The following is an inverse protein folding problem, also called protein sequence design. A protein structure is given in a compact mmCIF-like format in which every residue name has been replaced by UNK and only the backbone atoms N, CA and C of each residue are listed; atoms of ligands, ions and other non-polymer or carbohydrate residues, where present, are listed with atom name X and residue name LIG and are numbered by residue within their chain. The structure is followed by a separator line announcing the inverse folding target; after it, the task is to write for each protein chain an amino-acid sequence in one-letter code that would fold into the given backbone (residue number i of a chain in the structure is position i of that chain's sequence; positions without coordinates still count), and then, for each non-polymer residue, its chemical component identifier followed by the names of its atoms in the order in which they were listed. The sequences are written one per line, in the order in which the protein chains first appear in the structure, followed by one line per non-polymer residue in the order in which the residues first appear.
data_IF_596834721639
#
_entry.id   IF_596834721639
#
_cell.length_a   1.000
_cell.length_b   1.000
_cell.length_c   1.000
_cell.angle_alpha   90.00
_cell.angle_beta   90.00
_cell.angle_gamma   90.00
#
_symmetry.space_group_name_H-M   'P 1'
#
loop_
_entity.id
_entity.type
_entity.pdbx_description
1 polymer ?
#
# COMPACT_ATOMS: atom_id res chain seq x y z
N UNK A 1 -34.53 -6.17 -25.53
CA UNK A 1 -33.32 -6.42 -26.37
C UNK A 1 -33.74 -5.14 -27.00
N UNK A 2 -34.47 -4.82 -27.96
CA UNK A 2 -34.67 -3.05 -28.66
C UNK A 2 -34.47 -2.16 -27.79
N UNK A 3 -34.46 -1.89 -26.68
CA UNK A 3 -34.59 -1.01 -25.85
C UNK A 3 -33.03 -0.38 -25.43
N UNK A 4 -32.32 -1.45 -24.77
CA UNK A 4 -31.00 -1.64 -24.46
C UNK A 4 -30.28 -0.86 -25.54
N UNK A 5 -30.15 -2.04 -27.00
CA UNK A 5 -29.33 -1.24 -28.17
C UNK A 5 -29.76 1.00 -27.85
N UNK A 6 -30.80 0.90 -28.16
CA UNK A 6 -31.04 2.16 -28.63
C UNK A 6 -30.39 3.64 -27.11
N UNK A 7 -30.49 2.99 -25.86
CA UNK A 7 -29.63 3.20 -24.98
C UNK A 7 -28.34 3.38 -25.24
N UNK A 8 -27.81 2.18 -25.73
CA UNK A 8 -26.14 2.11 -26.01
C UNK A 8 -25.60 2.93 -27.01
N UNK A 9 -26.95 3.08 -28.16
CA UNK A 9 -26.66 4.10 -29.02
C UNK A 9 -26.44 5.18 -28.62
N UNK A 10 -27.33 5.86 -27.93
CA UNK A 10 -27.70 7.09 -27.31
C UNK A 10 -26.43 7.31 -26.64
N UNK A 11 -25.80 6.64 -25.70
CA UNK A 11 -24.41 6.47 -24.84
C UNK A 11 -23.06 6.43 -25.45
N UNK A 12 -22.87 5.90 -26.51
CA UNK A 12 -22.52 5.57 -27.80
C UNK A 12 -21.82 7.02 -28.12
N UNK A 13 -23.07 8.10 -29.24
CA UNK A 13 -23.45 8.86 -29.20
C UNK A 13 -22.53 10.07 -28.72
N UNK A 14 -22.89 9.87 -27.71
CA UNK A 14 -22.22 10.90 -26.72
C UNK A 14 -21.03 11.04 -26.17
N UNK A 15 -20.73 9.54 -26.37
CA UNK A 15 -19.06 9.18 -26.16
C UNK A 15 -18.03 9.47 -27.44
N UNK A 16 -18.46 9.27 -28.36
CA UNK A 16 -18.60 9.41 -29.60
C UNK A 16 -18.31 11.33 -30.22
N UNK A 17 -18.88 11.76 -29.48
CA UNK A 17 -18.87 13.22 -29.62
C UNK A 17 -17.65 13.95 -28.96
N UNK A 18 -17.19 13.03 -27.85
CA UNK A 18 -15.43 13.87 -27.06
C UNK A 18 -14.71 12.52 -27.34
N UNK A 19 -13.45 13.03 -28.16
CA UNK A 19 -12.29 12.90 -28.19
C UNK A 19 -11.89 12.32 -26.38
N UNK A 20 -11.89 12.89 -25.72
CA UNK A 20 -11.48 12.58 -23.93
C UNK A 20 -12.47 11.46 -23.55
N UNK A 21 -13.91 11.51 -24.29
CA UNK A 21 -14.89 10.41 -23.75
C UNK A 21 -14.41 9.08 -24.12
N UNK A 22 -14.03 9.46 -25.98
CA UNK A 22 -13.76 8.08 -26.53
C UNK A 22 -12.51 7.64 -26.32
N UNK A 23 -11.13 8.09 -25.96
CA UNK A 23 -9.99 7.78 -25.69
C UNK A 23 -10.48 6.82 -24.13
N UNK A 24 -11.41 7.53 -23.09
CA UNK A 24 -11.87 7.06 -21.71
C UNK A 24 -12.51 5.31 -22.05
N UNK A 25 -13.37 5.53 -22.85
CA UNK A 25 -13.96 4.66 -23.20
C UNK A 25 -13.32 3.15 -23.92
N UNK A 26 -12.51 3.65 -24.67
CA UNK A 26 -11.41 2.69 -25.36
C UNK A 26 -10.41 2.01 -24.20
N UNK A 27 -10.17 2.78 -22.88
CA UNK A 27 -9.28 2.05 -22.00
C UNK A 27 -10.20 1.01 -21.44
N UNK A 28 -11.43 1.56 -20.88
CA UNK A 28 -12.24 0.76 -20.35
C UNK A 28 -12.53 -0.48 -20.94
N UNK A 29 -12.83 -0.29 -22.17
CA UNK A 29 -13.24 -1.73 -23.28
C UNK A 29 -11.73 -2.86 -23.08
N UNK A 30 -10.51 -2.32 -23.24
CA UNK A 30 -9.25 -2.99 -23.15
C UNK A 30 -8.97 -3.55 -21.91
N UNK A 31 -9.40 -2.31 -21.17
CA UNK A 31 -8.70 -3.04 -19.64
C UNK A 31 -9.68 -4.11 -19.16
N UNK A 32 -10.78 -4.18 -19.20
CA UNK A 32 -11.87 -4.68 -18.42
C UNK A 32 -11.35 -6.15 -18.56
N UNK A 33 -11.40 -6.79 -19.73
CA UNK A 33 -11.41 -8.58 -20.21
C UNK A 33 -9.94 -8.83 -19.39
N UNK A 34 -9.19 -8.30 -19.66
CA UNK A 34 -8.02 -8.46 -18.72
C UNK A 34 -7.59 -8.42 -17.57
N UNK A 35 -8.85 -7.79 -16.90
CA UNK A 35 -8.88 -7.41 -15.23
C UNK A 35 -10.06 -8.42 -15.16
N UNK A 36 -10.89 -9.05 -16.10
CA UNK A 36 -12.21 -10.02 -15.33
C UNK A 36 -11.16 -11.12 -15.53
N UNK A 37 -9.94 -11.65 -16.47
CA UNK A 37 -9.68 -12.71 -16.47
C UNK A 37 -8.71 -12.76 -15.56
N UNK A 38 -8.08 -11.88 -14.80
CA UNK A 38 -7.09 -11.91 -13.46
C UNK A 38 -7.96 -12.12 -12.70
N UNK A 39 -9.17 -11.71 -12.40
CA UNK A 39 -9.43 -11.84 -11.40
C UNK A 39 -10.30 -13.46 -11.48
N UNK A 40 -10.49 -13.76 -12.35
CA UNK A 40 -10.99 -15.25 -12.36
C UNK A 40 -9.76 -16.38 -12.21
N UNK A 41 -8.68 -15.92 -12.99
CA UNK A 41 -7.28 -16.55 -12.56
C UNK A 41 -6.98 -16.75 -11.20
N UNK A 42 -7.67 -15.78 -10.39
CA UNK A 42 -6.85 -15.38 -9.02
C UNK A 42 -7.64 -16.33 -8.24
N UNK A 43 -9.47 -16.44 -8.92
CA UNK A 43 -10.10 -17.21 -8.01
C UNK A 43 -9.85 -18.39 -7.93
N UNK A 44 -9.14 -19.29 -9.35
CA UNK A 44 -8.73 -20.86 -9.60
C UNK A 44 -7.64 -21.09 -8.69
N UNK A 45 -6.54 -20.26 -9.14
CA UNK A 45 -5.15 -20.83 -9.31
C UNK A 45 -4.50 -20.22 -8.29
N UNK A 46 -4.80 -18.60 -7.83
CA UNK A 46 -3.96 -17.36 -7.19
C UNK A 46 -3.10 -16.94 -8.09
N UNK A 47 -2.66 -15.33 -7.64
CA UNK A 47 -1.59 -15.04 -9.11
C UNK A 47 -0.58 -14.97 -7.75
N UNK A 48 0.38 -15.62 -8.02
CA UNK A 48 1.77 -16.36 -7.40
C UNK A 48 3.02 -15.19 -8.22
N UNK A 49 2.40 -15.24 -8.97
CA UNK A 49 3.18 -13.95 -9.91
C UNK A 49 4.03 -12.91 -9.42
N UNK A 50 4.28 -12.17 -8.59
CA UNK A 50 4.27 -10.35 -8.50
C UNK A 50 4.79 -9.72 -9.79
N UNK A 51 5.06 -9.89 -11.10
CA UNK A 51 5.30 -9.41 -12.11
C UNK A 51 4.12 -9.03 -12.52
N UNK A 52 3.34 -10.66 -12.47
CA UNK A 52 1.77 -10.32 -13.06
C UNK A 52 0.61 -9.87 -12.53
N UNK A 53 0.90 -9.37 -11.36
CA UNK A 53 0.74 -8.59 -10.03
C UNK A 53 0.74 -7.54 -10.54
N UNK A 54 1.95 -7.00 -10.76
CA UNK A 54 2.65 -5.99 -11.04
C UNK A 54 1.76 -4.97 -12.15
N UNK A 55 1.53 -5.85 -13.08
CA UNK A 55 1.27 -4.98 -14.60
C UNK A 55 -0.47 -5.28 -14.14
N UNK A 56 -0.90 -5.73 -12.95
CA UNK A 56 -2.45 -5.86 -13.30
C UNK A 56 -2.91 -4.22 -11.99
N UNK A 57 -2.32 -4.51 -11.38
CA UNK A 57 -2.29 -3.10 -10.08
C UNK A 57 -1.81 -2.38 -10.43
N UNK A 58 -0.65 -1.56 -11.11
CA UNK A 58 0.20 -0.77 -11.81
C UNK A 58 -0.06 -0.05 -12.80
N UNK A 59 -0.64 -0.96 -13.82
CA UNK A 59 -1.08 -0.37 -15.35
C UNK A 59 -2.35 -0.30 -15.76
N UNK A 60 -2.90 -1.98 -15.37
CA UNK A 60 -4.69 -2.58 -15.74
C UNK A 60 -5.60 -1.71 -15.46
N UNK A 61 -5.08 -1.82 -13.91
CA UNK A 61 -6.26 -1.17 -12.58
C UNK A 61 -6.25 0.48 -12.81
N UNK A 62 -4.97 1.51 -12.57
CA UNK A 62 -5.00 2.51 -13.01
C UNK A 62 -5.33 3.07 -14.38
N UNK A 63 -5.15 2.64 -15.62
CA UNK A 63 -5.83 2.24 -16.89
C UNK A 63 -7.99 2.43 -16.54
N UNK A 64 -8.05 1.37 -16.35
CA UNK A 64 -9.51 1.08 -16.27
C UNK A 64 -10.64 2.98 -15.18
N UNK A 65 -9.23 2.98 -13.99
CA UNK A 65 -9.78 3.95 -13.25
C UNK A 65 -9.98 5.28 -13.92
N UNK A 66 -8.22 5.49 -14.61
CA UNK A 66 -8.39 7.18 -15.64
C UNK A 66 -9.28 6.82 -16.67
N UNK A 67 -9.49 5.58 -17.26
CA UNK A 67 -10.80 5.49 -18.57
C UNK A 67 -11.71 6.06 -17.75
N UNK A 68 -12.47 5.40 -16.33
CA UNK A 68 -13.70 6.19 -15.99
C UNK A 68 -13.83 7.97 -15.91
N UNK A 69 -12.55 8.27 -15.37
CA UNK A 69 -12.41 9.51 -15.01
C UNK A 69 -11.98 10.31 -16.07
N UNK A 70 -11.82 9.68 -17.09
CA UNK A 70 -11.81 10.87 -18.51
C UNK A 70 -13.11 10.54 -19.34
N UNK A 71 -13.82 9.44 -19.17
CA UNK A 71 -15.36 9.53 -19.51
C UNK A 71 -16.36 10.05 -18.68
N UNK A 72 -16.01 10.16 -17.71
CA UNK A 72 -16.55 11.51 -16.75
C UNK A 72 -16.62 12.94 -16.91
N UNK A 73 -15.07 13.21 -17.35
CA UNK A 73 -14.11 14.33 -17.99
C UNK A 73 -15.13 14.62 -19.24
N UNK A 74 -15.32 13.70 -20.19
CA UNK A 74 -15.75 14.14 -21.60
C UNK A 74 -16.71 14.48 -21.41
N UNK A 75 -17.73 13.54 -20.66
CA UNK A 75 -19.69 13.88 -20.83
C UNK A 75 -19.90 15.42 -19.76
N UNK A 76 -19.21 15.72 -19.32
CA UNK A 76 -19.34 16.78 -17.86
C UNK A 76 -18.12 18.13 -18.58
N UNK A 77 -17.21 18.15 -19.05
CA UNK A 77 -16.61 19.48 -19.57
C UNK A 77 -16.23 19.64 -21.04
N UNK A 78 -16.51 18.54 -21.77
CA UNK A 78 -16.16 18.77 -23.53
C UNK A 78 -17.23 18.52 -23.73
N UNK A 79 -18.10 19.36 -23.61
CA UNK A 79 -19.48 19.96 -24.69
C UNK A 79 -19.41 20.18 -25.75
N UNK A 80 -19.54 18.98 -27.04
CA UNK A 80 -19.69 19.51 -28.39
C UNK A 80 -21.12 20.46 -28.02
N UNK A 81 -20.92 21.07 -28.96
CA UNK A 81 -22.49 22.34 -28.96
C UNK A 81 -23.84 21.62 -29.54
N UNK A 82 -24.47 21.57 -28.50
CA UNK A 82 -26.33 21.15 -29.19
C UNK A 82 -26.92 19.90 -28.41
N UNK A 83 -25.66 18.42 -28.18
CA UNK A 83 -26.87 17.15 -28.02
C UNK A 83 -26.89 16.73 -27.13
N UNK A 84 -25.65 16.46 -26.14
CA UNK A 84 -26.02 15.60 -24.80
C UNK A 84 -26.34 16.24 -24.04
N UNK A 85 -28.04 16.61 -24.28
CA UNK A 85 -29.55 17.01 -23.73
C UNK A 85 -29.39 16.22 -22.38
N UNK A 86 -29.21 14.71 -21.96
CA UNK A 86 -29.61 13.67 -21.57
C UNK A 86 -29.23 14.28 -20.00
N UNK A 87 -28.13 14.64 -19.66
CA UNK A 87 -28.07 15.35 -18.41
C UNK A 87 -28.26 17.19 -18.23
N UNK A 88 -28.13 17.41 -18.95
CA UNK A 88 -28.90 19.08 -19.10
C UNK A 88 -30.16 18.70 -18.22
N UNK A 89 -29.77 19.92 -17.05
CA UNK A 89 -31.13 20.01 -16.10
C UNK A 89 -32.38 20.51 -16.85
N UNK A 90 -32.12 21.34 -17.83
CA UNK A 90 -33.60 21.68 -18.72
C UNK A 90 -34.56 20.29 -19.90
N UNK A 91 -32.96 19.43 -20.40
CA UNK A 91 -33.64 18.36 -20.39
C UNK A 91 -34.37 17.52 -19.62
N UNK A 92 -33.61 17.12 -18.18
CA UNK A 92 -34.25 16.67 -17.34
C UNK A 92 -35.63 17.17 -16.52
N UNK A 93 -35.70 18.18 -16.75
CA UNK A 93 -37.09 19.11 -16.52
C UNK A 93 -38.23 18.78 -17.44
N UNK A 94 -37.63 19.13 -18.76
CA UNK A 94 -38.94 18.46 -19.92
C UNK A 94 -38.73 17.38 -19.64
N UNK A 95 -38.32 16.01 -20.10
CA UNK A 95 -38.38 14.47 -19.89
C UNK A 95 -39.35 14.28 -18.29
N UNK A 96 -38.81 15.00 -17.29
CA UNK A 96 -39.96 15.08 -15.56
C UNK A 96 -41.00 15.15 -15.97
N UNK A 97 -41.17 16.68 -16.83
CA UNK A 97 -43.17 17.10 -17.06
C UNK A 97 -43.11 16.27 -18.10
N UNK A 98 -42.80 15.50 -18.87
CA UNK A 98 -44.10 14.50 -19.76
C UNK A 98 -44.22 13.09 -18.80
N UNK A 99 -45.80 13.10 -19.04
CA UNK A 99 -45.64 11.30 -18.29
C UNK A 99 -45.75 10.58 -18.94
N UNK A 100 -44.79 10.44 -19.99
CA UNK A 100 -45.09 9.44 -21.53
C UNK A 100 -43.75 8.97 -21.71
N UNK A 101 -42.97 9.87 -20.89
CA UNK A 101 -40.99 10.02 -21.34
C UNK A 101 -40.68 9.82 -19.67
N UNK A 102 -41.42 9.96 -18.83
CA UNK A 102 -41.32 10.12 -17.26
C UNK A 102 -40.47 8.37 -17.13
N UNK A 103 -41.24 7.43 -17.41
CA UNK A 103 -40.93 5.72 -17.21
C UNK A 103 -39.85 5.33 -17.69
N UNK A 104 -39.27 5.75 -18.74
CA UNK A 104 -37.98 5.65 -19.74
C UNK A 104 -36.84 6.40 -19.26
N UNK A 105 -37.12 7.96 -19.10
CA UNK A 105 -35.97 8.85 -18.33
C UNK A 105 -35.48 7.56 -17.08
N UNK A 106 -36.52 7.16 -15.73
CA UNK A 106 -36.28 6.79 -14.78
C UNK A 106 -35.72 5.06 -14.79
N UNK A 107 -35.70 4.57 -15.73
CA UNK A 107 -35.39 3.21 -15.95
C UNK A 107 -33.56 3.54 -16.55
N UNK A 108 -33.54 4.48 -17.69
CA UNK A 108 -32.26 4.84 -18.11
C UNK A 108 -31.27 5.51 -17.13
N UNK A 109 -31.76 6.95 -16.67
CA UNK A 109 -31.25 6.97 -15.06
C UNK A 109 -30.68 6.09 -14.18
N UNK A 110 -31.78 5.13 -13.53
CA UNK A 110 -30.96 3.97 -12.55
C UNK A 110 -30.26 2.73 -13.44
N UNK A 111 -30.34 2.61 -14.51
CA UNK A 111 -29.46 1.41 -15.22
C UNK A 111 -28.13 2.35 -15.03
N UNK A 112 -27.58 3.86 -15.74
CA UNK A 112 -26.71 4.71 -15.38
C UNK A 112 -26.03 4.85 -14.24
N UNK A 113 -27.09 5.11 -12.65
CA UNK A 113 -26.33 5.09 -11.87
C UNK A 113 -26.18 4.14 -11.30
N UNK A 114 -26.93 2.94 -11.93
CA UNK A 114 -26.46 1.42 -11.27
C UNK A 114 -25.17 0.68 -12.16
N UNK A 115 -24.55 1.18 -13.12
CA UNK A 115 -23.78 0.64 -14.03
C UNK A 115 -22.43 1.22 -13.34
N UNK A 116 -22.54 2.52 -12.93
CA UNK A 116 -21.59 3.78 -12.31
C UNK A 116 -21.44 3.09 -11.27
N UNK A 117 -22.49 3.08 -10.38
CA UNK A 117 -22.01 3.03 -9.04
C UNK A 117 -21.20 1.53 -8.85
N UNK A 118 -21.76 0.36 -9.92
CA UNK A 118 -21.07 -1.01 -10.19
C UNK A 118 -19.53 -0.71 -10.55
N UNK A 119 -19.34 0.19 -11.63
CA UNK A 119 -18.13 0.59 -11.66
C UNK A 119 -16.88 1.25 -11.01
N UNK A 120 -17.29 2.21 -9.93
CA UNK A 120 -17.01 2.60 -8.67
C UNK A 120 -16.88 1.52 -7.79
N UNK A 121 -17.60 0.42 -7.36
CA UNK A 121 -17.71 -0.24 -6.13
C UNK A 121 -16.28 -1.68 -7.17
N UNK A 122 -16.30 -1.63 -8.30
CA UNK A 122 -15.03 -2.21 -8.99
C UNK A 122 -13.96 -1.51 -9.01
N UNK A 123 -13.99 -0.41 -8.90
CA UNK A 123 -12.40 0.53 -8.46
C UNK A 123 -12.11 0.76 -7.37
N UNK A 124 -12.90 0.62 -6.19
CA UNK A 124 -12.68 0.37 -5.32
C UNK A 124 -11.57 -0.87 -5.18
N UNK A 125 -12.65 -2.18 -4.91
CA UNK A 125 -11.90 -3.34 -4.85
C UNK A 125 -10.55 -3.66 -5.77
N UNK A 126 -10.32 -2.50 -6.69
CA UNK A 126 -9.08 -2.52 -7.71
C UNK A 126 -7.98 -2.04 -6.55
N UNK A 127 -7.89 -0.68 -6.37
CA UNK A 127 -7.77 -0.26 -5.47
C UNK A 127 -7.35 -0.84 -4.07
N UNK A 128 -8.03 -1.16 -3.70
CA UNK A 128 -7.90 -1.90 -2.61
C UNK A 128 -6.96 -3.05 -2.25
N UNK A 129 -6.91 -3.96 -3.59
CA UNK A 129 -6.19 -5.27 -3.98
C UNK A 129 -4.88 -4.67 -4.33
N UNK A 130 -4.91 -3.48 -5.12
CA UNK A 130 -3.78 -2.56 -5.28
C UNK A 130 -2.82 -2.16 -4.55
N UNK A 131 -3.28 -2.02 -3.54
CA UNK A 131 -2.45 -1.17 -2.19
C UNK A 131 -1.70 -2.24 -1.62
N UNK A 132 -2.95 -3.44 -1.36
CA UNK A 132 -2.53 -4.91 -0.36
C UNK A 132 -1.21 -5.43 -0.79
N UNK A 133 -0.81 -5.02 -2.74
CA UNK A 133 0.14 -5.42 -3.34
C UNK A 133 1.48 -4.61 -3.21
N UNK A 134 0.88 -3.14 -3.24
CA UNK A 134 1.79 -2.37 -2.87
C UNK A 134 2.94 -2.73 -1.39
N UNK A 135 1.80 -3.12 -0.54
CA UNK A 135 2.27 -3.48 0.89
C UNK A 135 2.57 -4.60 1.01
N UNK A 136 2.88 -5.36 -0.29
CA UNK A 136 3.50 -7.07 0.25
C UNK A 136 5.37 -6.91 0.01
N UNK A 137 5.39 -7.66 0.75
CA UNK A 137 7.03 -7.82 1.16
C UNK A 137 7.51 -8.58 -0.58
N UNK A 138 6.78 -8.93 -1.45
CA UNK A 138 7.00 -9.40 -3.00
C UNK A 138 7.16 -8.29 -3.57
N UNK A 139 6.40 -7.15 -3.61
CA UNK A 139 6.79 -5.68 -4.33
C UNK A 139 7.62 -4.88 -3.61
N UNK A 140 8.07 -5.08 -2.81
CA UNK A 140 9.40 -4.34 -2.12
C UNK A 140 10.53 -5.14 -2.78
N UNK A 141 10.23 -6.69 -2.37
CA UNK A 141 11.97 -7.40 -2.33
C UNK A 141 12.16 -8.13 -4.09
N UNK A 142 11.01 -8.19 -4.35
CA UNK A 142 11.07 -8.79 -5.80
C UNK A 142 11.08 -7.93 -6.83
N UNK A 143 9.51 -7.11 -7.11
CA UNK A 143 9.25 -6.18 -8.09
C UNK A 143 10.76 -5.25 -8.51
N UNK A 144 11.15 -4.64 -7.02
CA UNK A 144 12.16 -3.31 -6.80
C UNK A 144 13.65 -3.49 -6.22
N UNK A 145 13.59 -5.16 -6.84
CA UNK A 145 15.02 -5.79 -6.47
C UNK A 145 16.49 -5.23 -6.35
N UNK A 146 16.30 -3.92 -7.43
CA UNK A 146 17.52 -3.41 -8.17
C UNK A 146 18.31 -2.73 -6.91
N UNK A 147 17.07 -1.77 -6.33
CA UNK A 147 17.58 -0.74 -5.05
C UNK A 147 17.27 -1.55 -3.73
N UNK A 148 16.33 -2.96 -3.57
CA UNK A 148 15.86 -3.60 -2.49
C UNK A 148 16.26 -5.10 -1.71
N UNK A 149 17.32 -4.85 -2.94
CA UNK A 149 18.14 -6.11 -2.41
C UNK A 149 19.14 -6.26 -1.51
N UNK A 150 19.57 -5.28 -1.16
CA UNK A 150 20.40 -5.53 0.13
C UNK A 150 19.88 -5.69 1.40
N UNK A 151 18.61 -4.69 1.21
CA UNK A 151 17.51 -4.70 2.49
C UNK A 151 16.51 -5.88 2.48
N UNK A 152 16.58 -7.32 1.28
CA UNK A 152 15.34 -8.18 1.19
C UNK A 152 16.11 -8.98 1.62
N UNK A 153 17.79 -9.25 1.27
CA UNK A 153 18.56 -10.13 1.75
C UNK A 153 18.84 -10.09 3.26
N UNK A 154 18.84 -8.76 4.01
CA UNK A 154 19.25 -8.72 5.37
C UNK A 154 17.77 -8.84 6.29
N UNK A 155 16.49 -8.68 5.29
CA UNK A 155 15.22 -9.12 5.98
C UNK A 155 15.11 -10.42 6.25
N UNK A 156 15.47 -11.75 5.13
CA UNK A 156 14.93 -12.67 4.67
C UNK A 156 16.17 -13.35 5.60
N UNK A 157 17.39 -12.92 6.58
CA UNK A 157 18.24 -13.91 7.18
C UNK A 157 18.03 -13.56 8.79
N UNK A 158 17.25 -12.40 9.06
CA UNK A 158 16.76 -11.80 10.27
C UNK A 158 15.72 -12.76 11.06
N UNK A 159 15.34 -12.29 12.48
CA UNK A 159 14.52 -12.81 13.11
C UNK A 159 13.10 -11.93 12.59
N UNK A 160 12.97 -11.11 11.77
CA UNK A 160 11.36 -10.65 11.63
C UNK A 160 11.33 -10.93 10.25
N UNK A 161 11.81 -11.93 9.20
CA UNK A 161 11.90 -12.59 8.00
C UNK A 161 10.57 -12.91 7.57
N UNK A 162 9.63 -13.46 8.52
CA UNK A 162 8.14 -14.00 8.62
C UNK A 162 7.38 -12.46 9.01
N UNK A 163 8.22 -10.98 8.86
CA UNK A 163 7.11 -9.71 9.13
C UNK A 163 6.99 -9.26 7.99
N UNK A 164 6.01 -8.50 7.52
CA UNK A 164 5.77 -8.09 6.42
C UNK A 164 7.20 -6.38 6.50
N UNK A 165 7.48 -5.85 5.52
CA UNK A 165 8.19 -4.90 5.39
C UNK A 165 7.22 -3.87 5.54
N UNK A 166 6.25 -3.36 5.42
CA UNK A 166 5.08 -2.27 5.67
C UNK A 166 4.69 -2.09 7.35
N UNK A 167 5.04 -3.73 8.27
CA UNK A 167 5.02 -3.40 10.09
C UNK A 167 5.48 -2.77 10.11
N UNK A 168 7.11 -2.64 9.65
CA UNK A 168 7.82 -1.55 10.39
C UNK A 168 8.16 -0.13 9.48
N UNK A 169 7.31 -0.61 8.23
CA UNK A 169 8.16 0.88 7.24
C UNK A 169 7.08 1.96 7.29
N UNK A 170 5.41 1.40 7.31
CA UNK A 170 4.58 1.84 6.60
C UNK A 170 3.56 2.55 7.48
N UNK A 171 3.52 2.13 8.81
CA UNK A 171 2.90 2.80 9.60
C UNK A 171 1.40 1.94 9.66
N UNK A 172 1.11 1.15 11.38
CA UNK A 172 -0.75 1.32 11.47
C UNK A 172 -1.31 3.00 11.15
N UNK A 173 -2.12 3.11 10.69
CA UNK A 173 -2.96 4.07 10.75
C UNK A 173 -3.02 5.32 9.70
N UNK A 174 -4.26 5.93 9.31
CA UNK A 174 -4.28 6.28 8.08
C UNK A 174 -3.60 7.59 7.90
N UNK A 175 -3.17 8.62 9.01
CA UNK A 175 -1.82 9.51 8.68
C UNK A 175 -0.66 9.22 8.12
N UNK A 176 -0.19 7.67 8.23
CA UNK A 176 0.92 7.32 7.94
C UNK A 176 0.79 6.97 6.59
N UNK A 177 -0.40 5.98 6.12
CA UNK A 177 -0.23 5.30 4.77
C UNK A 177 -0.39 6.65 3.71
N UNK A 178 -0.83 7.83 4.11
CA UNK A 178 -0.98 8.88 2.83
C UNK A 178 0.37 9.62 3.06
N UNK A 179 1.30 9.77 3.97
CA UNK A 179 2.37 10.22 3.74
C UNK A 179 3.56 9.07 3.27
N UNK A 180 3.54 7.74 3.48
CA UNK A 180 3.62 7.06 2.98
C UNK A 180 3.47 6.48 1.36
N UNK A 181 2.66 6.94 0.72
CA UNK A 181 1.96 6.84 -0.73
C UNK A 181 2.67 7.85 -0.80
N UNK A 182 2.93 9.19 -1.19
CA UNK A 182 3.46 10.25 -1.44
C UNK A 182 4.80 10.16 -1.58
N UNK A 183 5.46 9.82 -0.37
CA UNK A 183 6.94 9.58 -0.41
C UNK A 183 7.18 8.32 -1.29
N UNK A 184 6.15 7.17 -1.31
CA UNK A 184 6.50 5.97 -2.36
C UNK A 184 6.60 6.92 -3.82
N UNK A 185 5.55 7.88 -4.17
CA UNK A 185 5.58 7.61 -5.64
C UNK A 185 7.44 8.70 -5.78
N UNK A 186 7.92 9.38 -4.81
CA UNK A 186 8.76 10.23 -5.21
C UNK A 186 9.86 8.93 -4.83
N UNK A 187 9.95 8.10 -4.48
CA UNK A 187 10.92 7.03 -4.56
C UNK A 187 11.11 6.05 -5.88
N UNK A 188 9.56 5.54 -6.53
CA UNK A 188 9.66 5.23 -7.37
C UNK A 188 10.28 6.08 -9.15
N UNK A 189 9.80 7.41 -8.66
CA UNK A 189 10.34 8.75 -9.69
C UNK A 189 11.87 8.30 -9.81
N UNK A 190 12.31 8.53 -8.20
CA UNK A 190 13.96 8.14 -8.09
C UNK A 190 14.62 6.96 -8.69
N UNK A 191 13.80 6.22 -8.43
CA UNK A 191 14.39 4.73 -9.41
C UNK A 191 14.19 4.73 -10.51
N UNK A 192 13.06 4.98 -11.46
CA UNK A 192 12.55 5.77 -12.53
C UNK A 192 13.19 6.43 -13.49
N UNK A 193 14.32 7.20 -12.79
CA UNK A 193 15.13 8.18 -13.27
C UNK A 193 16.38 8.27 -12.96
N UNK A 194 16.97 6.91 -12.25
CA UNK A 194 18.02 6.54 -11.45
C UNK A 194 18.75 8.10 -10.73
N UNK A 195 18.16 8.49 -10.34
CA UNK A 195 18.49 9.92 -9.19
C UNK A 195 18.09 9.42 -7.81
N UNK A 196 18.50 8.05 -7.45
CA UNK A 196 18.82 8.19 -5.97
C UNK A 196 20.28 7.77 -5.52
N UNK A 197 20.26 8.23 -4.19
CA UNK A 197 21.66 8.08 -3.80
C UNK A 197 22.65 7.09 -3.68
N UNK A 198 23.88 6.70 -4.01
CA UNK A 198 24.39 5.44 -3.73
C UNK A 198 25.97 5.61 -2.12
N UNK A 199 25.97 5.24 -1.47
CA UNK A 199 24.99 3.98 -1.06
C UNK A 199 23.24 4.64 -0.32
N UNK A 200 22.71 3.88 -0.40
CA UNK A 200 20.86 4.12 0.37
C UNK A 200 21.21 4.56 1.78
N UNK A 201 21.71 5.28 1.69
CA UNK A 201 21.09 5.91 3.42
C UNK A 201 20.01 5.06 3.95
N UNK A 202 20.15 4.85 5.68
CA UNK A 202 18.58 4.58 6.25
C UNK A 202 17.89 5.94 6.76
N UNK A 203 16.68 6.09 6.74
CA UNK A 203 16.10 7.60 6.59
C UNK A 203 15.97 7.85 8.38
N UNK A 204 17.02 7.99 8.86
CA UNK A 204 17.10 8.36 10.40
C UNK A 204 16.10 9.55 10.39
N UNK A 205 15.83 10.60 9.85
CA UNK A 205 14.95 11.48 10.17
C UNK A 205 13.59 11.50 9.77
N UNK A 206 12.60 10.01 9.79
CA UNK A 206 11.46 9.63 9.60
C UNK A 206 11.79 8.79 9.89
N UNK A 207 12.14 7.93 10.53
CA UNK A 207 11.86 6.77 11.79
C UNK A 207 10.76 6.82 12.65
N UNK A 208 10.36 5.89 12.49
CA UNK A 208 8.60 5.37 13.57
C UNK A 208 9.00 5.42 14.29
N UNK A 209 8.41 5.91 16.04
CA UNK A 209 8.53 6.43 16.94
C UNK A 209 8.71 4.29 17.34
N UNK A 210 9.79 3.66 18.28
CA UNK A 210 9.85 2.68 18.71
C UNK A 210 8.41 1.42 18.98
N UNK A 211 7.65 2.56 20.05
CA UNK A 211 6.89 2.29 21.16
C UNK A 211 5.77 2.01 20.01
N UNK A 212 5.80 2.42 18.57
CA UNK A 212 4.51 2.13 17.76
C UNK A 212 5.06 1.01 16.59
N UNK A 213 5.99 0.94 16.57
CA UNK A 213 6.93 -0.55 15.31
C UNK A 213 7.16 -1.89 16.58
N UNK A 214 8.06 -1.69 17.39
CA UNK A 214 8.99 -2.60 17.83
C UNK A 214 8.17 -2.99 19.25
N UNK A 215 7.21 -2.24 19.90
CA UNK A 215 6.54 -2.53 21.10
C UNK A 215 5.48 -3.37 20.52
N UNK A 216 4.49 -2.85 19.50
CA UNK A 216 3.39 -3.38 19.18
C UNK A 216 3.59 -5.27 19.50
N UNK A 217 4.57 -5.96 19.25
CA UNK A 217 5.30 -7.42 18.92
C UNK A 217 6.15 -7.37 20.08
N UNK A 218 7.09 -6.44 20.41
CA UNK A 218 8.11 -6.79 21.46
C UNK A 218 7.47 -5.71 22.88
N UNK A 219 6.54 -6.15 23.54
CA UNK A 219 6.25 -5.90 25.13
C UNK A 219 7.19 -5.85 25.98
N UNK A 220 7.58 -4.47 26.08
CA UNK A 220 8.43 -4.74 27.64
C UNK A 220 8.00 -4.82 28.85
N UNK A 221 6.84 -5.11 29.14
CA UNK A 221 5.97 -5.51 30.32
C UNK A 221 5.84 -6.80 30.29
N UNK A 222 6.02 -7.40 29.23
CA UNK A 222 5.77 -9.01 29.38
C UNK A 222 6.99 -9.45 29.37
N UNK A 223 7.76 -10.05 30.37
CA UNK A 223 9.28 -10.92 30.81
C UNK A 223 9.01 -12.09 30.27
N UNK A 224 9.97 -12.95 29.89
CA UNK A 224 9.92 -14.40 29.34
C UNK A 224 11.26 -14.79 30.15
N UNK A 225 11.96 -14.27 31.55
CA UNK A 225 12.89 -15.26 32.49
C UNK A 225 14.05 -14.91 31.51
N UNK A 226 14.81 -15.24 32.76
CA UNK A 226 16.62 -14.63 32.62
C UNK A 226 17.01 -15.49 30.97
N UNK A 227 18.16 -15.12 30.26
CA UNK A 227 18.16 -15.94 29.38
C UNK A 227 20.03 -16.78 29.11
N UNK A 228 20.09 -17.92 29.80
CA UNK A 228 21.51 -18.28 29.92
C UNK A 228 21.97 -18.33 28.55
N UNK A 229 23.28 -18.30 28.01
CA UNK A 229 23.74 -18.33 27.03
C UNK A 229 25.26 -18.95 26.84
N UNK A 230 25.50 -20.47 26.38
CA UNK A 230 26.59 -21.26 26.55
C UNK A 230 27.70 -20.98 25.41
N UNK A 231 28.34 -20.51 25.77
CA UNK A 231 29.24 -20.10 24.23
C UNK A 231 30.27 -21.20 24.35
N UNK A 232 30.79 -21.65 23.67
CA UNK A 232 32.38 -22.75 23.74
C UNK A 232 33.15 -22.62 22.65
N UNK A 233 34.01 -21.98 23.13
CA UNK A 233 35.16 -21.55 21.87
C UNK A 233 36.49 -22.29 22.35
N UNK A 234 37.16 -22.16 21.52
CA UNK A 234 38.59 -22.58 21.39
C UNK A 234 39.75 -21.76 21.42
N UNK A 235 40.86 -21.55 22.53
CA UNK A 235 41.86 -21.01 22.53
C UNK A 235 42.69 -21.46 21.39
N UNK A 236 43.45 -20.23 21.27
CA UNK A 236 44.40 -19.80 20.35
C UNK A 236 45.94 -20.31 20.90
N UNK A 237 45.49 -22.24 21.26
CA UNK A 237 46.83 -22.50 21.79
C UNK A 237 47.19 -24.05 21.21
N UNK A 238 48.13 -24.57 20.77
CA UNK A 238 48.98 -25.56 19.87
C UNK A 238 47.70 -26.80 20.31
N UNK A 239 47.27 -26.80 21.52
CA UNK A 239 46.08 -28.06 22.08
C UNK A 239 44.91 -28.03 21.24
N UNK A 240 44.83 -26.63 21.00
CA UNK A 240 43.37 -26.60 20.67
C UNK A 240 42.16 -26.75 22.05
N UNK A 241 42.56 -25.59 23.06
CA UNK A 241 41.67 -26.23 24.31
C UNK A 241 40.78 -26.09 24.30
N UNK A 242 39.37 -26.48 24.50
CA UNK A 242 38.08 -26.08 24.70
C UNK A 242 37.87 -25.20 25.79
N UNK A 243 37.59 -23.89 25.78
CA UNK A 243 36.50 -22.94 26.77
C UNK A 243 35.36 -23.10 26.44
N UNK A 244 34.76 -23.10 27.78
CA UNK A 244 33.28 -22.71 27.81
C UNK A 244 32.99 -21.40 28.69
N UNK A 245 32.22 -20.44 27.98
CA UNK A 245 31.70 -18.91 28.87
C UNK A 245 30.25 -19.52 29.10
N UNK A 246 29.93 -19.51 30.33
CA UNK A 246 28.45 -19.51 30.54
C UNK A 246 27.83 -18.09 30.67
N UNK A 247 27.14 -17.44 30.38
CA UNK A 247 26.44 -15.99 30.23
C UNK A 247 25.00 -15.81 30.48
N UNK A 248 24.53 -15.20 32.01
CA UNK A 248 23.22 -15.37 32.13
C UNK A 248 22.79 -13.90 31.77
N UNK A 249 22.14 -13.53 30.97
CA UNK A 249 21.44 -12.20 30.62
C UNK A 249 20.20 -12.12 31.78
N UNK A 250 20.18 -11.10 32.09
CA UNK A 250 19.05 -10.86 33.12
C UNK A 250 18.42 -10.08 32.34
N UNK A 251 17.09 -10.45 31.89
CA UNK A 251 15.99 -9.77 30.64
C UNK A 251 15.40 -8.52 31.45
N UNK A 252 14.90 -9.04 32.32
CA UNK A 252 13.88 -8.11 33.68
C UNK A 252 12.89 -7.41 32.51
N UNK A 253 11.94 -6.78 33.56
CA UNK A 253 10.47 -6.22 32.74
C UNK A 253 10.72 -4.39 33.18
N UNK A 254 10.19 -3.72 32.48
CA UNK A 254 10.37 -2.24 32.96
C UNK A 254 8.67 -1.64 33.73
N UNK A 255 8.28 -3.22 34.43
CA UNK A 255 7.55 -2.64 35.68
C UNK A 255 6.20 -2.98 35.28
N UNK A 256 5.72 -3.89 35.25
CA UNK A 256 4.26 -4.30 35.29
C UNK A 256 3.28 -5.08 35.93
N UNK A 257 1.88 -4.91 36.85
CA UNK A 257 1.35 -6.03 37.92
C UNK A 257 2.70 -6.07 39.22
N UNK A 258 3.08 -4.99 39.75
CA UNK A 258 3.31 -4.84 40.89
C UNK A 258 5.02 -5.32 40.98
N UNK A 259 5.66 -5.74 39.80
CA UNK A 259 7.37 -6.27 40.35
C UNK A 259 7.93 -5.01 39.77
N UNK A 260 8.72 -4.55 40.59
CA UNK A 260 10.16 -3.22 40.40
C UNK A 260 10.34 -3.53 38.86
N UNK A 261 10.79 -2.42 38.07
CA UNK A 261 11.93 -2.44 37.13
C UNK A 261 13.41 -2.91 37.24
N UNK A 262 13.49 -4.14 36.44
CA UNK A 262 14.53 -4.82 36.77
C UNK A 262 15.43 -5.12 35.27
N UNK A 263 16.72 -5.67 35.63
CA UNK A 263 17.12 -6.63 34.25
C UNK A 263 17.44 -5.38 33.38
N UNK A 264 17.83 -6.26 32.18
CA UNK A 264 18.17 -4.65 31.12
C UNK A 264 16.75 -4.11 30.42
N UNK A 265 15.66 -4.32 31.31
CA UNK A 265 14.45 -3.67 30.68
C UNK A 265 14.63 -2.43 31.54
N UNK A 266 14.83 -2.25 32.89
CA UNK A 266 14.81 -1.73 33.63
C UNK A 266 14.46 0.02 32.68
N UNK A 267 15.27 0.06 31.79
CA UNK A 267 15.62 1.63 31.38
C UNK A 267 14.43 1.89 30.37
N UNK A 268 13.52 0.87 30.32
CA UNK A 268 12.19 1.86 29.55
C UNK A 268 11.22 2.06 30.41
N UNK A 269 11.73 1.91 31.81
CA UNK A 269 10.67 2.17 32.66
C UNK A 269 9.97 3.42 32.64
N UNK A 270 8.77 4.15 32.70
CA UNK A 270 7.90 5.16 32.70
C UNK A 270 8.96 5.94 33.63
N UNK A 271 9.06 5.37 34.67
CA UNK A 271 9.66 6.21 36.27
C UNK A 271 11.06 6.60 35.54
N UNK A 272 11.90 6.08 34.71
CA UNK A 272 13.43 5.95 34.61
C UNK A 272 13.44 7.10 33.41
N UNK A 273 14.53 8.11 33.57
CA UNK A 273 14.47 9.24 32.72
C UNK A 273 15.71 8.77 32.09
N UNK A 274 16.25 8.65 30.74
CA UNK A 274 16.95 8.67 30.48
C UNK A 274 17.81 9.51 29.13
N UNK A 275 18.36 10.25 29.17
CA UNK A 275 19.28 11.10 28.03
C UNK A 275 20.45 10.49 26.97
N UNK A 276 20.13 11.29 25.78
CA UNK A 276 21.05 10.24 24.57
C UNK A 276 21.83 11.93 24.10
N UNK A 277 23.41 11.53 24.57
CA UNK A 277 23.64 12.41 23.72
C UNK A 277 24.16 11.76 22.20
N UNK A 278 23.83 12.39 20.86
CA UNK A 278 24.43 11.93 19.86
C UNK A 278 25.04 12.72 18.85
N UNK A 279 26.36 12.05 17.95
CA UNK A 279 26.76 12.58 16.71
C UNK A 279 25.71 13.97 15.95
N UNK A 280 26.26 14.73 15.31
CA UNK A 280 25.63 15.39 14.67
C UNK A 280 24.86 15.35 13.50
N UNK A 281 25.20 13.80 13.12
CA UNK A 281 24.72 13.00 11.92
C UNK A 281 23.80 11.56 12.20
N UNK A 282 23.72 11.96 13.45
CA UNK A 282 22.55 10.68 14.44
C UNK A 282 23.15 9.64 14.53
N UNK A 283 24.35 9.11 13.90
CA UNK A 283 24.78 8.16 13.68
C UNK A 283 25.31 6.79 15.14
N UNK A 284 26.23 7.90 16.06
CA UNK A 284 26.56 7.03 17.51
C UNK A 284 25.73 8.03 18.65
N UNK A 285 25.41 7.42 19.77
CA UNK A 285 25.46 7.87 20.81
C UNK A 285 26.92 7.82 21.27
N UNK A 286 27.11 8.99 21.86
CA UNK A 286 28.50 9.32 22.63
C UNK A 286 28.25 9.27 24.00
N UNK A 287 26.93 9.50 24.63
CA UNK A 287 26.56 10.02 26.06
C UNK A 287 25.76 9.06 26.50
N UNK A 288 25.04 9.38 27.72
CA UNK A 288 23.91 8.55 28.14
C UNK A 288 24.41 8.49 29.41
N UNK A 289 23.45 9.76 30.02
CA UNK A 289 22.92 10.22 31.48
C UNK A 289 21.82 9.69 32.10
#
# INVERSE_FOLDING_TARGET
MRRLIELANALGRGIAHSNTALVGALLIVISTPFLAGAFVYDLVVGIGNTYLAGIIYLLLAPAFVLGLCLVLAGLLFFRGKEEVRLFTLGYLRDAISDPRRFPRLRRVLFGAVFIFGLALFVSAVLAHQGMRYLDSTEFCARFCHQVMEPAASSHASSPHSRIPCVNCHLGSGSSWLERSKLSGLRQFWAVATDSYSRPITTPLRHLRPTRATCQSCHRPEMFHGDKLEILRHFRADRNNTMETTAILLHVGSSGEGGDRPQGIHWHVAPENRLTYRATPDRRQIVEIT
#
